data_IF_188298094968
#
_entry.id   IF_188298094968
#
_cell.length_a   1.000
_cell.length_b   1.000
_cell.length_c   1.000
_cell.angle_alpha   90.00
_cell.angle_beta   90.00
_cell.angle_gamma   90.00
#
_symmetry.space_group_name_H-M   'P 1'
#
loop_
_entity.id
_entity.type
_entity.pdbx_description
1 polymer ?
#
# COMPACT_ATOMS: atom_id res chain seq x y z
N UNK A 1 9.83 -17.37 13.44
CA UNK A 1 8.31 -16.76 13.96
C UNK A 1 7.85 -19.00 14.18
N UNK A 2 7.41 -18.67 15.85
CA UNK A 2 6.88 -20.26 15.85
C UNK A 2 6.12 -20.52 16.03
N UNK A 3 5.63 -21.85 15.46
CA UNK A 3 4.36 -22.07 14.71
C UNK A 3 2.69 -22.10 15.49
N UNK A 4 2.67 -21.46 16.93
CA UNK A 4 1.66 -20.78 17.09
C UNK A 4 1.41 -19.77 16.67
N UNK A 5 2.06 -18.43 16.16
CA UNK A 5 2.36 -17.34 15.66
C UNK A 5 1.89 -17.22 14.72
N UNK A 6 2.29 -18.33 13.70
CA UNK A 6 2.29 -18.52 12.53
C UNK A 6 0.62 -19.07 12.45
N UNK A 7 0.17 -19.74 13.10
CA UNK A 7 -1.20 -20.28 13.22
C UNK A 7 -2.11 -19.29 13.51
N UNK A 8 -1.63 -18.20 14.28
CA UNK A 8 -2.26 -17.01 14.37
C UNK A 8 -2.67 -15.80 13.49
N UNK A 9 -1.32 -15.29 12.71
CA UNK A 9 -1.35 -14.70 11.68
C UNK A 9 -2.01 -15.02 10.20
N UNK A 10 -2.34 -16.55 10.26
CA UNK A 10 -3.15 -17.42 9.59
C UNK A 10 -4.87 -17.10 9.96
N UNK A 11 -4.92 -17.41 10.92
CA UNK A 11 -6.63 -17.09 11.31
C UNK A 11 -7.26 -15.85 10.96
N UNK A 12 -6.29 -14.50 11.37
CA UNK A 12 -6.98 -13.41 11.25
C UNK A 12 -6.81 -13.27 9.49
N UNK A 13 -6.08 -13.53 8.73
CA UNK A 13 -5.58 -13.35 7.07
C UNK A 13 -6.99 -14.29 6.99
N UNK A 14 -7.17 -15.64 7.46
CA UNK A 14 -8.54 -16.40 6.41
C UNK A 14 -9.38 -15.34 7.31
N UNK A 15 -10.04 -14.99 8.08
CA UNK A 15 -10.91 -14.03 8.60
C UNK A 15 -11.40 -13.22 7.62
N UNK A 16 -10.34 -12.36 7.95
CA UNK A 16 -10.35 -11.14 6.52
C UNK A 16 -10.95 -11.56 4.87
N UNK A 17 -9.97 -12.87 4.43
CA UNK A 17 -10.54 -13.43 3.17
C UNK A 17 -11.53 -14.43 3.06
N UNK A 18 -12.35 -14.61 4.38
CA UNK A 18 -13.67 -15.08 3.93
C UNK A 18 -15.05 -13.90 4.57
N UNK A 19 -14.64 -13.43 5.10
CA UNK A 19 -15.49 -11.73 5.44
C UNK A 19 -15.37 -11.59 4.07
N UNK A 20 -14.62 -11.23 3.43
CA UNK A 20 -14.40 -9.63 2.08
C UNK A 20 -15.46 -10.96 0.95
N UNK A 21 -15.23 -12.39 1.13
CA UNK A 21 -15.77 -12.87 -0.24
C UNK A 21 -17.79 -13.07 0.75
N UNK A 22 -17.92 -13.06 1.98
CA UNK A 22 -18.94 -12.59 2.28
C UNK A 22 -19.36 -11.38 2.40
N UNK A 23 -18.50 -10.44 2.10
CA UNK A 23 -19.04 -8.86 1.28
C UNK A 23 -19.56 -9.07 -0.17
N UNK A 24 -18.57 -9.45 -0.50
CA UNK A 24 -19.07 -9.95 -2.24
C UNK A 24 -20.41 -10.50 -2.26
N UNK A 25 -20.34 -11.61 -1.94
CA UNK A 25 -21.77 -12.32 -1.74
C UNK A 25 -23.20 -11.24 -1.50
N UNK A 26 -22.82 -10.57 -0.30
CA UNK A 26 -24.13 -9.51 0.23
C UNK A 26 -24.24 -8.45 -0.66
N UNK A 27 -23.04 -7.97 -1.28
CA UNK A 27 -23.17 -7.17 -2.26
C UNK A 27 -24.27 -7.73 -3.43
N UNK A 28 -23.63 -8.31 -4.02
CA UNK A 28 -23.70 -9.16 -5.50
C UNK A 28 -25.02 -9.57 -5.43
N UNK A 29 -25.63 -10.66 -4.36
CA UNK A 29 -27.05 -11.36 -4.49
C UNK A 29 -28.02 -10.41 -3.69
N UNK A 30 -27.60 -9.55 -2.50
CA UNK A 30 -28.82 -9.53 -1.66
C UNK A 30 -28.62 -8.04 -1.62
N UNK A 31 -27.79 -7.22 -2.17
CA UNK A 31 -27.91 -5.51 -1.73
C UNK A 31 -28.14 -4.75 -3.72
N UNK A 32 -27.99 -5.74 -4.78
CA UNK A 32 -28.18 -5.60 -5.77
C UNK A 32 -29.30 -4.91 -5.99
N UNK A 33 -30.43 -5.05 -5.66
CA UNK A 33 -31.71 -4.76 -6.49
C UNK A 33 -31.30 -2.85 -5.89
N UNK A 34 -30.89 -2.35 -4.47
CA UNK A 34 -31.22 -1.50 -4.10
C UNK A 34 -29.14 -0.75 -4.27
N UNK A 35 -28.64 -0.96 -4.88
CA UNK A 35 -26.95 -0.96 -4.94
C UNK A 35 -26.58 -2.04 -6.32
N UNK A 36 -27.04 -1.51 -7.77
CA UNK A 36 -26.98 -2.45 -8.60
C UNK A 36 -25.36 -1.89 -8.80
N UNK A 37 -24.26 -3.13 -9.00
CA UNK A 37 -22.66 -2.94 -9.00
C UNK A 37 -22.61 -3.22 -10.67
N UNK A 38 -21.64 -2.07 -11.02
CA UNK A 38 -21.29 -1.80 -12.31
C UNK A 38 -20.57 -3.17 -12.17
N UNK A 39 -20.31 -4.08 -13.42
CA UNK A 39 -19.55 -5.11 -13.73
C UNK A 39 -18.76 -4.40 -15.00
N UNK A 40 -17.26 -4.66 -14.80
CA UNK A 40 -16.80 -4.28 -16.17
C UNK A 40 -16.50 -5.46 -17.55
N UNK A 41 -16.98 -6.89 -16.76
CA UNK A 41 -17.07 -8.28 -17.65
C UNK A 41 -15.35 -8.55 -17.61
N UNK A 42 -14.87 -8.69 -17.07
CA UNK A 42 -13.29 -8.51 -16.90
C UNK A 42 -13.02 -10.25 -16.99
N UNK A 43 -14.00 -10.83 -15.92
CA UNK A 43 -13.97 -12.40 -15.86
C UNK A 43 -15.22 -13.16 -15.60
N UNK A 44 -15.19 -14.28 -16.15
CA UNK A 44 -16.72 -14.83 -15.70
C UNK A 44 -17.20 -15.33 -14.48
N UNK A 45 -15.88 -15.12 -13.36
CA UNK A 45 -16.23 -15.58 -11.92
C UNK A 45 -16.59 -13.80 -11.64
N UNK A 46 -17.94 -13.99 -10.95
CA UNK A 46 -18.26 -12.90 -10.09
C UNK A 46 -17.30 -12.50 -8.93
N UNK A 47 -16.79 -13.14 -7.95
CA UNK A 47 -15.60 -12.91 -7.27
C UNK A 47 -14.52 -11.92 -7.59
N UNK A 48 -14.09 -13.08 -8.74
CA UNK A 48 -12.76 -11.85 -9.65
C UNK A 48 -13.26 -10.46 -10.21
N UNK A 49 -14.36 -10.85 -11.12
CA UNK A 49 -14.60 -9.32 -11.31
C UNK A 49 -15.19 -8.57 -10.80
N UNK A 50 -16.04 -8.42 -9.34
CA UNK A 50 -16.09 -8.18 -8.14
C UNK A 50 -15.20 -7.28 -7.51
N UNK A 51 -13.31 -7.85 -7.82
CA UNK A 51 -12.63 -7.18 -7.49
C UNK A 51 -11.63 -6.87 -8.29
N UNK A 52 -12.00 -6.42 -9.63
CA UNK A 52 -10.87 -5.89 -10.43
C UNK A 52 -11.49 -4.55 -11.39
N UNK A 53 -11.22 -3.65 -10.77
CA UNK A 53 -11.27 -2.36 -10.69
C UNK A 53 -10.47 -1.26 -10.54
N UNK A 54 -10.39 -0.74 -11.52
CA UNK A 54 -9.44 0.59 -12.03
C UNK A 54 -7.72 0.00 -12.05
N UNK A 55 -7.08 0.16 -11.24
CA UNK A 55 -5.69 0.21 -11.16
C UNK A 55 -5.36 -1.47 -11.66
N UNK A 56 -6.48 -2.26 -11.72
CA UNK A 56 -6.19 -3.74 -11.87
C UNK A 56 -5.96 -3.79 -13.34
N UNK A 57 -6.85 -2.90 -14.12
CA UNK A 57 -6.78 -2.74 -15.23
C UNK A 57 -5.44 -2.62 -16.31
N UNK A 58 -4.75 -1.41 -15.60
CA UNK A 58 -3.71 -0.88 -16.35
C UNK A 58 -2.56 -2.25 -15.76
N UNK A 59 -2.47 -2.93 -14.78
CA UNK A 59 -1.44 -3.82 -14.43
C UNK A 59 -1.53 -4.91 -15.10
N UNK A 60 -2.72 -5.61 -15.54
CA UNK A 60 -3.18 -6.28 -16.16
C UNK A 60 -2.90 -6.06 -17.88
N UNK A 61 -3.18 -4.94 -18.13
CA UNK A 61 -2.45 -4.09 -19.49
C UNK A 61 -1.26 -4.37 -19.23
N UNK A 62 -0.26 -3.79 -18.59
CA UNK A 62 1.62 -3.47 -18.63
C UNK A 62 1.99 -5.01 -18.51
N UNK A 63 0.75 -5.77 -17.83
CA UNK A 63 1.53 -7.39 -17.79
C UNK A 63 1.27 -8.05 -19.48
N UNK A 64 0.13 -7.78 -19.67
CA UNK A 64 -0.15 -8.70 -21.45
C UNK A 64 0.41 -7.50 -22.96
N UNK A 65 0.91 -6.61 -22.70
CA UNK A 65 0.47 -5.56 -23.85
C UNK A 65 2.13 -4.32 -23.69
N UNK A 66 2.85 -4.47 -22.00
CA UNK A 66 3.84 -3.75 -21.83
C UNK A 66 3.32 -2.23 -21.58
N UNK A 67 4.28 -1.25 -22.01
CA UNK A 67 3.78 0.60 -21.70
C UNK A 67 3.35 1.16 -22.72
N UNK A 68 3.28 2.21 -22.23
CA UNK A 68 2.83 3.36 -23.14
C UNK A 68 2.78 4.41 -21.95
N UNK A 69 2.73 6.07 -22.70
CA UNK A 69 2.74 6.92 -21.63
C UNK A 69 1.70 7.07 -20.59
N UNK A 70 0.85 7.02 -20.77
CA UNK A 70 -0.39 6.35 -19.88
C UNK A 70 -0.39 5.42 -18.83
N UNK A 71 0.13 4.67 -19.14
CA UNK A 71 0.82 3.79 -18.40
C UNK A 71 1.65 3.68 -17.17
N UNK A 72 2.49 4.67 -17.65
CA UNK A 72 4.04 4.71 -16.93
C UNK A 72 3.71 5.32 -15.66
N UNK A 73 2.85 5.88 -15.05
CA UNK A 73 2.63 5.83 -13.68
C UNK A 73 2.59 4.44 -12.69
N UNK A 74 2.41 3.52 -13.28
CA UNK A 74 2.37 1.95 -12.89
C UNK A 74 3.53 1.11 -12.93
N UNK A 75 4.71 1.35 -11.54
CA UNK A 75 5.51 1.36 -11.42
C UNK A 75 6.30 -0.97 -11.70
N UNK A 76 6.67 -1.28 -12.27
CA UNK A 76 7.13 -2.32 -13.12
C UNK A 76 7.19 -3.62 -12.50
N UNK A 77 7.31 -3.59 -11.15
CA UNK A 77 7.68 -5.06 -10.41
C UNK A 77 6.03 -5.72 -10.52
N UNK A 78 4.72 -5.29 -10.14
CA UNK A 78 4.01 -5.86 -10.42
C UNK A 78 3.60 -6.40 -11.45
N UNK A 79 3.52 -5.88 -12.51
CA UNK A 79 2.82 -6.36 -14.10
C UNK A 79 4.03 -6.72 -14.76
N UNK A 80 5.33 -7.25 -13.91
CA UNK A 80 6.13 -8.07 -14.37
C UNK A 80 6.52 -9.07 -13.46
N UNK A 81 6.07 -9.43 -12.59
CA UNK A 81 5.38 -10.81 -11.49
C UNK A 81 3.98 -11.69 -12.14
N UNK A 82 3.13 -10.50 -12.36
CA UNK A 82 1.93 -11.03 -13.33
C UNK A 82 1.95 -11.76 -14.46
N UNK A 83 3.01 -11.15 -15.53
CA UNK A 83 3.28 -11.91 -16.61
C UNK A 83 4.12 -13.01 -16.79
N UNK A 84 5.41 -12.98 -15.47
CA UNK A 84 6.45 -14.22 -15.14
C UNK A 84 5.17 -15.20 -14.52
N UNK A 85 4.59 -15.17 -13.57
CA UNK A 85 3.68 -16.38 -13.38
C UNK A 85 2.19 -16.37 -14.09
N UNK A 86 1.63 -15.69 -15.42
CA UNK A 86 0.89 -16.17 -15.96
C UNK A 86 1.42 -17.20 -17.03
N UNK A 87 2.74 -17.26 -16.89
CA UNK A 87 3.28 -18.60 -18.03
C UNK A 87 3.36 -19.98 -17.24
N UNK A 88 2.81 -19.90 -15.85
CA UNK A 88 2.64 -21.00 -14.80
C UNK A 88 1.87 -21.22 -14.37
N UNK A 89 0.67 -20.58 -14.38
CA UNK A 89 -0.89 -20.27 -14.08
C UNK A 89 -1.74 -20.07 -15.42
N UNK A 90 -0.89 -19.45 -16.46
CA UNK A 90 -2.04 -19.61 -17.60
C UNK A 90 -3.51 -18.89 -17.82
N UNK A 91 -3.37 -18.43 -16.63
CA UNK A 91 -4.14 -16.55 -16.44
C UNK A 91 -3.88 -15.60 -15.90
N UNK A 92 -3.83 -14.20 -16.37
CA UNK A 92 -2.84 -12.94 -15.51
C UNK A 92 -3.99 -12.48 -14.56
N UNK A 93 -5.36 -12.62 -14.51
CA UNK A 93 -6.03 -12.47 -13.64
C UNK A 93 -5.57 -12.93 -11.81
N UNK A 94 -5.63 -14.72 -12.54
CA UNK A 94 -6.21 -15.23 -11.00
C UNK A 94 -3.77 -15.27 -10.96
N UNK A 95 -2.88 -14.69 -11.61
CA UNK A 95 -1.69 -14.92 -11.41
C UNK A 95 -1.56 -13.80 -10.63
N UNK A 96 -2.14 -12.35 -10.75
CA UNK A 96 -2.48 -11.09 -10.15
C UNK A 96 -2.72 -11.32 -9.08
N UNK A 97 -4.06 -11.75 -8.49
CA UNK A 97 -4.46 -12.31 -7.43
C UNK A 97 -4.07 -13.26 -6.48
N UNK A 98 -3.04 -14.29 -7.28
CA UNK A 98 -2.34 -14.68 -6.19
C UNK A 98 -0.97 -14.10 -5.31
N UNK A 99 -0.19 -13.13 -6.66
CA UNK A 99 1.03 -12.61 -6.25
C UNK A 99 0.24 -11.77 -4.98
N UNK A 100 -1.07 -10.69 -5.13
CA UNK A 100 -1.19 -9.81 -4.09
C UNK A 100 -1.41 -10.55 -3.29
N UNK A 101 -2.18 -11.85 -2.69
CA UNK A 101 -2.74 -12.41 -1.62
C UNK A 101 -1.57 -13.11 -1.02
N UNK A 102 -0.85 -13.64 -1.70
CA UNK A 102 0.58 -14.21 -1.15
C UNK A 102 1.30 -13.17 -0.39
N UNK A 103 1.96 -12.27 -1.25
CA UNK A 103 2.47 -11.19 -0.45
C UNK A 103 1.59 -10.33 0.63
N UNK A 104 0.24 -9.88 0.58
CA UNK A 104 -0.31 -9.94 2.21
C UNK A 104 -0.17 -10.42 3.36
N UNK A 105 0.20 -12.00 2.91
CA UNK A 105 -0.02 -13.05 4.01
C UNK A 105 1.56 -12.38 4.52
N UNK A 106 2.81 -12.71 3.74
CA UNK A 106 3.92 -12.92 4.03
C UNK A 106 4.17 -11.20 4.30
N UNK A 107 3.72 -10.34 4.35
CA UNK A 107 3.33 -9.16 4.75
C UNK A 107 3.06 -9.20 6.11
N UNK A 108 1.94 -9.62 6.52
CA UNK A 108 1.58 -9.82 7.72
C UNK A 108 2.29 -10.68 8.60
N UNK A 109 3.18 -11.72 7.95
CA UNK A 109 3.95 -12.50 9.07
C UNK A 109 4.82 -11.44 9.32
N UNK A 110 5.92 -10.79 8.58
CA UNK A 110 7.20 -9.96 9.16
C UNK A 110 6.45 -8.58 9.37
N UNK A 111 5.16 -8.12 9.61
CA UNK A 111 4.50 -7.45 10.87
C UNK A 111 4.67 -7.27 11.71
N UNK A 112 3.84 -8.82 12.23
CA UNK A 112 3.41 -10.00 13.36
C UNK A 112 5.28 -9.79 14.19
N UNK A 113 6.13 -10.46 13.45
CA UNK A 113 7.46 -10.14 13.95
C UNK A 113 8.15 -8.86 14.56
N UNK A 114 8.38 -8.13 13.35
CA UNK A 114 8.73 -6.56 13.51
C UNK A 114 8.02 -6.30 15.32
N UNK A 115 6.56 -6.05 14.87
CA UNK A 115 5.75 -5.60 15.98
C UNK A 115 6.03 -6.14 17.65
N UNK A 116 6.19 -7.69 17.47
CA UNK A 116 6.14 -8.42 18.32
C UNK A 116 7.76 -8.06 19.20
N UNK A 117 8.87 -7.65 18.35
CA UNK A 117 10.24 -7.98 18.63
C UNK A 117 10.30 -6.56 19.25
N UNK A 118 9.28 -5.68 18.61
CA UNK A 118 9.37 -4.01 19.40
C UNK A 118 8.65 -3.61 20.67
N UNK A 119 7.53 -4.43 20.66
CA UNK A 119 6.57 -4.88 21.91
C UNK A 119 6.21 -5.81 22.65
N UNK A 120 4.62 -6.42 22.21
CA UNK A 120 4.74 -7.53 22.70
C UNK A 120 3.42 -8.47 21.69
N UNK A 121 3.20 -9.75 22.47
CA UNK A 121 2.16 -10.64 21.78
C UNK A 121 1.24 -10.18 21.24
N UNK A 122 0.21 -9.43 22.11
CA UNK A 122 -1.01 -8.77 22.10
C UNK A 122 -0.74 -7.32 21.06
N UNK A 123 0.35 -6.49 20.85
CA UNK A 123 0.39 -5.33 20.45
C UNK A 123 0.39 -6.38 18.71
N UNK A 124 1.44 -6.86 18.10
CA UNK A 124 1.67 -7.56 17.27
C UNK A 124 0.14 -8.08 16.89
N UNK A 125 -0.48 -9.08 17.14
CA UNK A 125 -1.85 -9.72 17.12
C UNK A 125 -3.05 -8.28 16.53
N UNK A 126 -2.93 -7.49 17.60
CA UNK A 126 -3.69 -6.05 17.19
C UNK A 126 -3.07 -5.03 15.98
N UNK A 127 -1.92 -4.86 15.07
CA UNK A 127 -1.43 -4.67 14.49
C UNK A 127 -1.96 -5.48 13.33
N UNK A 128 -1.53 -6.65 13.08
CA UNK A 128 -1.96 -7.10 11.80
C UNK A 128 -2.98 -6.93 11.79
N UNK A 129 -4.25 -7.49 12.65
CA UNK A 129 -5.44 -7.16 12.48
C UNK A 129 -6.23 -5.66 12.04
N UNK A 130 -5.81 -4.50 12.16
CA UNK A 130 -5.67 -3.03 12.03
C UNK A 130 -6.10 -3.00 10.50
N UNK A 131 -4.05 -3.58 10.37
CA UNK A 131 -3.77 -3.70 8.71
C UNK A 131 -5.00 -4.35 7.57
N UNK A 132 -5.30 -5.58 8.14
CA UNK A 132 -6.17 -6.39 7.36
C UNK A 132 -6.97 -5.53 7.28
N UNK A 133 -8.36 -4.83 8.29
CA UNK A 133 -9.37 -4.44 8.56
C UNK A 133 -9.29 -2.82 8.27
N UNK A 134 -8.08 -2.25 7.99
CA UNK A 134 -8.61 -1.14 7.69
C UNK A 134 -9.18 -0.35 6.84
N UNK A 135 -9.61 0.82 6.87
CA UNK A 135 -11.01 1.03 6.16
C UNK A 135 -10.59 0.53 4.52
N UNK A 136 -9.49 1.10 3.93
CA UNK A 136 -9.25 0.57 2.37
C UNK A 136 -8.66 -0.54 2.24
N UNK A 137 -8.50 -1.54 2.92
CA UNK A 137 -7.58 -2.74 3.04
C UNK A 137 -7.82 -3.77 1.96
N UNK A 138 -9.23 -3.68 1.20
CA UNK A 138 -9.34 -4.44 -0.06
C UNK A 138 -8.58 -4.01 -0.93
N UNK A 139 -7.80 -2.97 -1.11
CA UNK A 139 -7.20 -3.23 -2.30
C UNK A 139 -5.74 -3.99 -1.80
N UNK A 140 -5.26 -4.81 -0.45
CA UNK A 140 -5.01 -5.39 -0.41
C UNK A 140 -5.17 -7.13 -0.93
N UNK A 141 -5.95 -7.00 -1.32
CA UNK A 141 -6.50 -8.30 -1.93
C UNK A 141 -7.18 -8.20 -3.28
N UNK A 142 -7.60 -7.29 -4.11
CA UNK A 142 -6.89 -6.91 -5.82
C UNK A 142 -5.84 -6.82 -6.10
N UNK A 143 -6.05 -6.91 -7.37
CA UNK A 143 -4.85 -6.38 -8.14
C UNK A 143 -3.96 -5.85 -8.41
N UNK A 144 -3.57 -4.89 -7.06
CA UNK A 144 -2.86 -3.91 -7.09
C UNK A 144 -1.74 -3.80 -6.33
N UNK A 145 -0.66 -2.83 -6.61
CA UNK A 145 0.93 -3.14 -5.90
C UNK A 145 1.03 -3.33 -4.66
N UNK A 146 -0.21 -2.46 -3.44
CA UNK A 146 0.44 -2.18 -2.18
C UNK A 146 0.76 -3.18 -1.31
N UNK A 147 0.13 -4.58 -1.61
CA UNK A 147 0.60 -5.62 -0.99
C UNK A 147 2.16 -6.50 -1.14
N UNK A 148 2.36 -6.06 -2.56
CA UNK A 148 3.59 -6.25 -2.90
C UNK A 148 4.60 -5.42 -2.18
N UNK A 149 4.79 -4.04 -2.25
CA UNK A 149 5.69 -2.84 -1.73
C UNK A 149 5.33 -3.82 -0.10
N UNK A 150 4.78 -3.51 0.49
CA UNK A 150 4.24 -3.66 2.23
C UNK A 150 5.25 -4.91 2.31
N UNK A 151 5.29 -6.30 1.71
CA UNK A 151 5.67 -7.52 1.89
C UNK A 151 7.42 -6.95 1.60
N UNK A 152 7.70 -6.17 0.27
CA UNK A 152 9.23 -6.20 0.48
C UNK A 152 9.47 -4.90 0.69
N UNK A 153 9.00 -4.27 1.14
CA UNK A 153 9.33 -3.12 2.76
C UNK A 153 9.22 -3.96 4.18
N UNK A 154 8.44 -4.53 4.80
CA UNK A 154 8.91 -5.22 5.77
C UNK A 154 9.83 -6.39 6.11
N UNK A 155 10.13 -7.46 4.82
CA UNK A 155 10.77 -7.88 4.76
C UNK A 155 12.26 -7.24 4.78
N UNK A 156 12.31 -6.32 3.83
CA UNK A 156 13.83 -5.54 4.05
C UNK A 156 13.94 -5.25 5.18
N UNK A 157 12.96 -4.48 5.89
CA UNK A 157 13.35 -4.38 7.26
C UNK A 157 13.68 -5.48 8.56
N UNK A 158 12.72 -6.11 8.53
CA UNK A 158 13.52 -7.52 8.95
C UNK A 158 15.01 -8.04 8.49
N UNK A 159 15.60 -8.21 7.50
CA UNK A 159 16.63 -8.40 7.20
C UNK A 159 17.55 -7.14 7.48
N UNK A 160 17.32 -6.22 7.64
CA UNK A 160 18.04 -5.35 7.55
C UNK A 160 18.83 -5.51 9.36
N UNK A 161 17.81 -5.25 10.09
CA UNK A 161 17.59 -5.34 11.41
C UNK A 161 18.68 -6.91 12.31
N UNK A 162 18.30 -7.60 10.89
CA UNK A 162 18.93 -8.66 11.26
C UNK A 162 20.88 -8.62 10.67
N UNK A 163 21.08 -8.03 10.34
CA UNK A 163 22.65 -7.85 9.62
C UNK A 163 22.49 -8.23 8.38
N UNK A 164 21.25 -9.29 7.47
CA UNK A 164 21.36 -9.11 6.48
C UNK A 164 21.57 -8.35 5.06
N UNK A 165 22.05 -7.16 5.32
CA UNK A 165 22.42 -6.34 4.08
C UNK A 165 21.65 -6.64 2.61
N UNK A 166 22.46 -7.78 2.47
CA UNK A 166 22.47 -8.17 0.96
C UNK A 166 20.94 -8.33 0.33
N UNK A 167 19.95 -8.95 1.81
CA UNK A 167 18.52 -8.92 1.24
C UNK A 167 18.22 -7.98 1.41
N UNK A 168 18.50 -7.25 2.33
CA UNK A 168 17.49 -6.12 2.72
C UNK A 168 17.60 -5.06 1.48
N UNK A 169 18.93 -4.76 1.13
CA UNK A 169 18.83 -4.26 -0.30
C UNK A 169 17.97 -4.86 -1.03
N UNK A 170 18.20 -5.94 -1.99
CA UNK A 170 17.80 -6.47 -2.95
C UNK A 170 15.72 -6.03 -2.96
N UNK A 171 15.17 -6.53 -1.52
CA UNK A 171 13.99 -6.68 -0.96
C UNK A 171 13.76 -5.10 -1.31
N UNK A 172 14.34 -3.88 -1.05
CA UNK A 172 13.91 -2.56 -0.63
C UNK A 172 14.41 -2.11 -2.23
N UNK A 173 15.30 -2.77 -2.86
CA UNK A 173 15.31 -2.79 -4.59
C UNK A 173 14.26 -2.94 -5.08
N UNK A 174 13.37 -3.81 -5.00
CA UNK A 174 12.12 -4.47 -5.50
C UNK A 174 11.15 -3.97 -4.86
N UNK A 175 10.81 -3.28 -3.60
CA UNK A 175 10.12 -2.05 -2.98
C UNK A 175 10.22 -0.96 -3.91
N UNK A 176 10.86 -0.23 -4.33
CA UNK A 176 11.43 0.72 -5.21
C UNK A 176 10.82 0.75 -6.32
N UNK A 177 11.14 -0.70 -7.18
CA UNK A 177 9.99 -1.08 -7.85
C UNK A 177 8.68 -1.37 -8.23
N UNK A 178 7.46 -1.40 -6.95
CA UNK A 178 6.64 -1.22 -7.23
C UNK A 178 6.20 0.00 -6.59
N UNK A 179 6.16 1.09 -6.17
CA UNK A 179 5.84 2.16 -5.87
C UNK A 179 6.95 3.19 -5.64
N UNK A 180 6.65 4.51 -6.17
CA UNK A 180 8.08 5.25 -5.66
C UNK A 180 8.32 6.01 -4.55
N UNK A 181 7.20 5.35 -3.46
CA UNK A 181 7.74 5.54 -2.26
C UNK A 181 8.88 4.10 -1.44
N UNK A 182 9.33 3.29 -2.30
CA UNK A 182 10.07 2.19 -2.35
C UNK A 182 10.90 2.87 -1.56
N UNK A 183 11.45 4.14 -2.74
CA UNK A 183 12.81 4.28 -2.44
C UNK A 183 13.37 5.07 -0.98
N UNK A 184 12.10 5.75 -0.48
CA UNK A 184 12.36 5.85 1.01
C UNK A 184 12.66 4.81 2.29
N UNK A 185 12.95 3.80 1.55
CA UNK A 185 13.90 3.00 2.37
C UNK A 185 15.37 3.25 1.97
N UNK A 186 15.78 3.45 1.12
CA UNK A 186 17.07 4.17 1.35
C UNK A 186 17.93 4.95 2.27
N UNK A 187 16.72 5.71 2.84
CA UNK A 187 17.26 7.23 3.83
C UNK A 187 16.66 6.18 5.34
N UNK A 188 16.03 5.21 5.02
CA UNK A 188 16.06 4.74 6.47
C UNK A 188 17.13 3.56 6.75
N UNK A 189 17.45 3.01 6.11
CA UNK A 189 18.65 2.16 5.98
C UNK A 189 19.98 2.99 5.93
N UNK A 190 19.56 4.00 5.54
CA UNK A 190 21.52 4.71 5.52
C UNK A 190 21.45 5.25 6.93
N UNK A 191 20.30 6.03 7.58
CA UNK A 191 20.03 6.39 8.84
C UNK A 191 20.55 5.22 9.71
N UNK A 192 19.66 3.98 9.32
CA UNK A 192 20.09 2.82 10.77
C UNK A 192 21.52 2.28 10.05
N UNK A 193 22.30 2.63 8.99
CA UNK A 193 23.83 1.95 9.30
C UNK A 193 24.30 3.08 9.90
N UNK A 194 23.91 4.62 9.39
CA UNK A 194 24.55 5.88 10.05
C UNK A 194 24.71 5.25 12.14
N UNK A 195 23.36 4.98 12.05
CA UNK A 195 23.25 4.65 14.08
C UNK A 195 24.20 3.51 14.49
N UNK A 196 24.75 2.27 13.78
CA UNK A 196 25.00 0.78 14.10
C UNK A 196 26.91 1.36 14.11
N UNK A 197 26.81 2.28 13.08
CA UNK A 197 28.48 2.99 13.28
C UNK A 197 29.46 4.05 13.43
N UNK A 198 28.23 4.30 14.76
CA UNK A 198 28.67 4.84 16.04
C UNK A 198 28.36 6.54 15.23
N UNK A 199 27.00 7.19 14.45
CA UNK A 199 26.95 7.88 13.80
C UNK A 199 28.00 8.29 12.81
N UNK A 200 28.59 7.63 11.87
CA UNK A 200 29.00 7.45 10.91
C UNK A 200 28.87 7.00 9.71
N UNK A 201 29.25 7.71 8.92
CA UNK A 201 28.47 6.76 7.39
C UNK A 201 30.01 6.23 6.63
N UNK A 202 30.36 5.07 6.87
CA UNK A 202 31.25 3.87 6.07
C UNK A 202 30.73 3.91 4.56
N UNK A 203 31.66 4.53 3.71
CA UNK A 203 31.13 4.48 1.98
C UNK A 203 30.98 2.95 2.05
N UNK A 204 31.98 2.19 2.13
CA UNK A 204 31.76 0.43 1.98
C UNK A 204 30.16 -0.04 1.91
N UNK A 205 29.72 -0.12 3.33
CA UNK A 205 28.60 -0.48 3.91
C UNK A 205 27.31 0.74 3.33
N UNK A 206 27.44 1.80 2.75
CA UNK A 206 26.25 2.42 2.31
C UNK A 206 26.63 2.23 1.12
N UNK A 207 27.59 1.82 0.26
CA UNK A 207 27.35 1.89 -1.11
C UNK A 207 26.44 0.94 -1.57
N UNK A 208 26.11 -0.27 -1.22
CA UNK A 208 25.09 -1.01 -2.11
C UNK A 208 23.53 -0.77 -1.42
N UNK A 209 23.61 0.41 -0.48
CA UNK A 209 22.10 1.04 -0.34
C UNK A 209 21.93 1.52 -1.54
N UNK A 210 22.59 2.09 -2.40
CA UNK A 210 22.41 3.09 -3.99
C UNK A 210 21.99 1.86 -4.86
N UNK A 211 21.57 0.47 -4.63
CA UNK A 211 20.94 -0.33 -5.61
C UNK A 211 19.40 -0.13 -5.63
N UNK A 212 19.10 0.30 -3.92
CA UNK A 212 17.38 0.98 -4.38
C UNK A 212 17.28 2.34 -5.09
N UNK A 213 17.79 2.94 -4.94
CA UNK A 213 17.17 4.41 -6.12
C UNK A 213 17.61 3.94 -7.37
N UNK A 214 18.94 3.22 -7.67
CA UNK A 214 19.83 2.84 -9.30
C UNK A 214 18.88 1.88 -9.52
N UNK A 215 18.04 1.11 -9.32
CA UNK A 215 16.90 0.09 -9.82
C UNK A 215 15.76 0.61 -10.05
N UNK A 216 15.79 2.17 -10.10
CA UNK A 216 14.61 2.83 -10.75
C UNK A 216 15.23 3.13 -12.06
N UNK A 217 16.24 3.64 -12.56
CA UNK A 217 17.28 3.19 -14.00
C UNK A 217 16.54 2.16 -14.74
N UNK A 218 16.29 1.04 -14.26
CA UNK A 218 15.57 -0.15 -14.77
C UNK A 218 14.10 0.34 -15.43
N UNK A 219 13.16 0.94 -14.56
CA UNK A 219 12.79 1.45 -15.11
C UNK A 219 12.01 2.58 -15.66
N UNK A 220 13.14 3.67 -15.45
CA UNK A 220 13.40 4.34 -16.60
C UNK A 220 13.95 4.06 -18.05
N UNK A 221 14.64 3.41 -18.04
CA UNK A 221 14.89 2.57 -19.56
C UNK A 221 14.23 1.69 -20.46
N UNK A 222 13.16 1.17 -19.44
CA UNK A 222 12.08 0.61 -19.99
C UNK A 222 10.79 1.32 -20.43
N UNK A 223 10.68 2.80 -19.29
CA UNK A 223 10.13 3.54 -20.55
C UNK A 223 10.27 4.39 -21.51
N UNK A 224 11.69 4.96 -21.66
CA UNK A 224 12.36 5.30 -22.65
C UNK A 224 12.39 4.62 -24.28
N UNK A 225 12.47 2.93 -24.06
CA UNK A 225 12.38 1.94 -25.31
C UNK A 225 10.82 2.39 -25.49
N UNK A 226 9.75 2.32 -24.50
CA UNK A 226 8.40 2.04 -25.23
C UNK A 226 7.65 3.02 -24.75
N UNK A 227 7.85 4.39 -24.57
CA UNK A 227 6.99 5.87 -24.01
C UNK A 227 7.82 6.40 -24.72
N UNK A 228 8.78 6.36 -25.17
CA UNK A 228 10.00 7.54 -25.63
C UNK A 228 10.56 8.60 -24.66
N UNK A 229 9.98 8.50 -23.20
CA UNK A 229 10.42 9.17 -21.87
C UNK A 229 10.59 8.86 -21.09
N UNK A 230 11.69 8.53 -20.73
CA UNK A 230 12.38 8.20 -19.15
C UNK A 230 11.45 8.43 -18.31
N UNK A 231 10.95 9.57 -18.07
CA UNK A 231 10.72 10.18 -16.88
C UNK A 231 8.99 10.18 -17.22
N UNK A 232 8.37 9.41 -18.36
CA UNK A 232 6.70 9.17 -18.39
C UNK A 232 6.38 8.84 -16.79
N UNK A 233 6.48 7.88 -15.82
CA UNK A 233 6.00 8.00 -15.13
C UNK A 233 5.31 9.17 -14.57
N UNK A 234 6.28 10.14 -14.23
CA UNK A 234 6.06 11.96 -13.31
C UNK A 234 5.15 13.02 -14.17
N UNK A 235 5.79 12.64 -16.07
CA UNK A 235 5.30 13.91 -16.65
C UNK A 235 3.82 13.50 -17.00
N UNK A 236 3.53 11.98 -17.19
CA UNK A 236 1.84 11.40 -17.38
C UNK A 236 1.19 11.85 -16.59
N UNK A 237 1.44 11.87 -14.82
CA UNK A 237 0.74 12.08 -14.37
C UNK A 237 0.11 13.45 -13.97
N UNK A 238 1.09 14.60 -14.60
CA UNK A 238 0.43 16.27 -15.40
C UNK A 238 -0.16 16.24 -17.21
N UNK A 239 -1.27 15.25 -16.96
CA UNK A 239 -1.75 14.96 -18.26
C UNK A 239 -3.28 14.91 -17.80
N UNK A 240 -4.28 15.32 -18.49
CA UNK A 240 -5.70 15.92 -18.56
C UNK A 240 -6.50 14.22 -18.10
N UNK A 241 -5.91 12.97 -18.47
CA UNK A 241 -6.24 12.00 -17.98
C UNK A 241 -5.67 11.16 -16.79
N UNK A 242 -4.46 11.87 -16.00
CA UNK A 242 -4.26 11.72 -14.94
C UNK A 242 -4.72 13.27 -13.74
N UNK A 243 -5.54 14.09 -14.24
CA UNK A 243 -6.14 14.98 -13.45
C UNK A 243 -4.93 16.22 -13.43
N UNK A 244 -3.81 16.31 -13.96
CA UNK A 244 -2.67 17.52 -13.70
C UNK A 244 -1.95 17.08 -12.27
N UNK A 245 -1.77 15.91 -12.08
CA UNK A 245 -1.31 15.75 -10.82
C UNK A 245 -0.07 16.53 -10.80
N UNK A 246 0.69 17.39 -9.99
CA UNK A 246 1.50 17.84 -9.69
C UNK A 246 2.15 18.44 -8.33
N UNK A 247 3.58 18.41 -7.74
CA UNK A 247 3.96 18.90 -6.24
C UNK A 247 3.60 20.10 -5.74
N UNK A 248 3.16 20.20 -4.49
CA UNK A 248 2.77 21.74 -3.82
C UNK A 248 3.39 21.73 -2.75
N UNK A 249 3.12 22.47 -1.53
CA UNK A 249 2.77 22.29 -0.60
C UNK A 249 2.13 20.96 0.71
N UNK A 250 3.23 20.70 1.73
CA UNK A 250 2.23 19.76 2.52
C UNK A 250 0.81 19.74 2.94
N UNK A 251 -0.08 19.10 1.99
CA UNK A 251 -1.80 18.95 2.82
C UNK A 251 -2.40 20.11 2.00
N UNK A 252 -2.03 20.97 0.25
CA UNK A 252 -2.45 21.25 -0.32
C UNK A 252 -3.46 20.54 -0.89
N UNK A 253 -3.25 19.67 -1.47
CA UNK A 253 -4.62 18.93 -1.91
C UNK A 253 -5.59 18.36 -1.12
N UNK A 254 -5.42 18.24 0.20
CA UNK A 254 -6.22 17.86 0.95
C UNK A 254 -7.12 19.03 1.45
N UNK A 255 -6.53 20.43 1.43
CA UNK A 255 -7.29 21.02 1.35
C UNK A 255 -8.41 21.60 0.54
N UNK A 256 -7.69 21.21 -0.34
CA UNK A 256 -8.46 21.41 -2.05
C UNK A 256 -9.45 20.24 -1.89
N UNK A 257 -9.18 19.03 -1.15
CA UNK A 257 -10.66 18.30 -1.15
C UNK A 257 -11.83 18.55 -0.47
N UNK A 258 -11.12 19.40 0.90
CA UNK A 258 -12.60 20.05 1.93
C UNK A 258 -13.41 21.03 1.40
N UNK A 259 -12.04 22.00 0.32
CA UNK A 259 -12.98 23.19 -0.53
C UNK A 259 -14.24 22.30 -1.41
N UNK A 260 -13.94 21.41 -1.98
CA UNK A 260 -14.51 20.61 -2.53
C UNK A 260 -15.55 20.08 -2.32
N UNK A 261 -15.51 19.56 -1.34
CA UNK A 261 -16.41 18.99 0.11
C UNK A 261 -17.47 20.35 0.96
N UNK A 262 -17.09 21.16 0.97
CA UNK A 262 -18.32 22.28 1.44
C UNK A 262 -18.84 23.19 0.25
N UNK A 263 -18.34 22.87 -1.20
CA UNK A 263 -19.27 23.29 -2.07
C UNK A 263 -19.68 22.58 -2.80
N UNK A 264 -19.67 21.00 -2.79
CA UNK A 264 -20.29 20.13 -4.03
C UNK A 264 -20.65 19.32 -2.50
N UNK A 265 -21.08 19.20 -1.20
CA UNK A 265 -20.88 18.40 -0.64
C UNK A 265 -20.18 16.50 -1.14
N UNK A 266 -18.81 16.76 -1.40
CA UNK A 266 -18.36 15.22 -2.05
C UNK A 266 -17.89 14.74 -0.71
N UNK A 267 -18.79 13.87 -0.16
CA UNK A 267 -18.17 12.77 0.99
C UNK A 267 -17.15 12.29 0.54
N UNK A 268 -17.10 11.31 -0.29
CA UNK A 268 -15.68 10.97 -0.68
C UNK A 268 -14.55 11.96 -0.57
N UNK A 269 -14.32 13.13 -0.98
CA UNK A 269 -13.33 14.08 -0.85
C UNK A 269 -12.70 14.55 0.68
N UNK A 270 -14.18 14.53 1.73
CA UNK A 270 -14.09 14.46 3.28
C UNK A 270 -13.49 13.04 3.33
N UNK A 271 -13.84 12.06 3.30
CA UNK A 271 -13.04 10.57 3.59
C UNK A 271 -11.83 11.00 3.41
N UNK A 272 -11.19 11.01 2.65
CA UNK A 272 -9.94 11.10 2.14
C UNK A 272 -8.78 12.37 3.05
N UNK A 273 -9.71 13.41 3.16
CA UNK A 273 -8.78 14.42 4.04
C UNK A 273 -8.70 13.83 5.13
N UNK A 274 -10.34 13.22 5.82
CA UNK A 274 -10.19 12.62 7.27
C UNK A 274 -9.43 11.75 7.46
N UNK A 275 -9.00 10.87 6.49
CA UNK A 275 -8.40 9.88 6.37
C UNK A 275 -6.76 9.93 6.66
N UNK A 276 -6.29 11.32 5.65
CA UNK A 276 -5.16 11.97 5.74
C UNK A 276 -5.04 12.84 6.86
N UNK A 277 -5.53 13.52 7.51
CA UNK A 277 -5.74 14.09 8.94
C UNK A 277 -5.39 13.30 10.12
N UNK A 278 -6.02 12.28 9.79
CA UNK A 278 -6.56 11.30 11.04
C UNK A 278 -4.47 10.49 11.06
N UNK A 279 -4.29 9.95 10.22
CA UNK A 279 -3.03 9.20 9.86
C UNK A 279 -1.89 10.68 10.25
N UNK A 280 -2.02 11.69 9.78
CA UNK A 280 -0.81 12.54 10.16
C UNK A 280 -0.70 13.08 11.45
N UNK A 281 -1.82 12.89 12.27
CA UNK A 281 -1.97 12.99 13.98
C UNK A 281 -1.60 11.72 14.49
N UNK A 282 -1.49 10.17 14.17
CA UNK A 282 -0.81 9.47 14.20
C UNK A 282 0.58 8.83 14.10
N UNK A 283 1.09 9.53 13.14
CA UNK A 283 2.69 9.93 12.69
C UNK A 283 2.79 11.19 13.55
N UNK A 284 2.06 12.04 14.15
CA UNK A 284 2.90 13.01 15.19
C UNK A 284 3.14 11.87 16.52
N UNK A 285 1.92 11.21 17.07
CA UNK A 285 1.65 10.28 18.16
C UNK A 285 2.77 9.34 17.53
N UNK A 286 3.07 8.83 16.37
CA UNK A 286 3.95 7.59 16.75
C UNK A 286 5.50 8.00 17.07
N UNK A 287 5.87 9.40 16.92
CA UNK A 287 7.22 9.89 17.58
C UNK A 287 7.36 9.60 19.19
N UNK A 288 6.64 9.55 19.60
CA UNK A 288 6.20 9.03 21.03
C UNK A 288 6.30 7.54 21.73
N UNK A 289 5.57 6.79 20.35
CA UNK A 289 5.66 5.62 20.51
C UNK A 289 6.65 4.69 19.99
N UNK A 290 6.97 4.71 18.77
CA UNK A 290 7.96 3.67 18.34
C UNK A 290 9.54 4.44 18.76
N UNK A 291 10.53 3.45 18.69
CA UNK A 291 11.61 3.81 18.89
C UNK A 291 12.56 4.04 17.99
N UNK A 292 11.91 3.17 16.97
CA UNK A 292 12.74 2.62 15.61
C UNK A 292 12.98 3.91 15.06
N UNK A 293 13.88 4.27 15.02
CA UNK A 293 14.37 5.93 13.89
C UNK A 293 14.06 5.67 12.49
N UNK A 294 14.57 4.60 12.13
CA UNK A 294 14.66 4.26 10.59
C UNK A 294 12.92 3.80 10.34
N UNK A 295 12.40 2.78 10.99
CA UNK A 295 10.59 3.30 10.61
C UNK A 295 10.30 4.39 11.29
N UNK A 296 10.63 5.71 11.35
CA UNK A 296 9.96 6.51 11.58
C UNK A 296 10.20 7.51 10.21
N UNK A 297 11.51 7.46 9.82
CA UNK A 297 11.84 8.06 8.73
C UNK A 297 11.01 7.69 7.37
N UNK A 298 10.95 5.97 7.07
CA UNK A 298 9.82 5.95 6.03
C UNK A 298 8.26 6.13 6.31
N UNK A 299 7.66 6.64 7.79
CA UNK A 299 6.63 6.53 7.79
C UNK A 299 6.06 8.02 7.61
N UNK A 300 7.51 8.88 7.88
CA UNK A 300 7.34 10.16 7.90
C UNK A 300 7.60 10.88 6.52
N UNK A 301 8.79 10.39 5.35
CA UNK A 301 8.91 10.68 4.37
C UNK A 301 7.77 9.99 3.31
N UNK A 302 7.61 8.78 3.63
CA UNK A 302 6.12 8.19 2.77
C UNK A 302 5.25 8.55 2.53
N UNK A 303 4.76 9.27 3.86
CA UNK A 303 3.74 10.21 4.10
C UNK A 303 3.42 11.78 3.62
N UNK A 304 4.49 12.52 3.44
CA UNK A 304 4.61 13.60 3.15
C UNK A 304 5.00 13.95 1.71
N UNK A 305 5.34 12.55 0.83
CA UNK A 305 5.48 12.96 -0.62
C UNK A 305 4.15 13.22 -1.27
N UNK A 306 3.24 11.60 -0.99
CA UNK A 306 1.70 11.94 -1.49
C UNK A 306 1.18 13.10 -0.89
N UNK A 307 1.48 13.03 0.43
CA UNK A 307 0.81 14.79 1.25
C UNK A 307 0.97 16.16 0.35
N UNK A 308 2.11 16.09 -0.22
CA UNK A 308 2.61 17.54 -0.91
C UNK A 308 2.05 17.00 -2.11
N UNK A 309 1.12 16.28 -3.08
CA UNK A 309 0.71 16.30 -3.94
C UNK A 309 -0.83 16.76 -4.39
N UNK A 310 -0.86 17.35 -5.26
CA UNK A 310 -2.37 17.94 -6.03
C UNK A 310 -2.74 17.79 -7.03
N UNK A 311 -4.19 17.29 -6.92
CA UNK A 311 -4.48 17.03 -8.11
C UNK A 311 -6.03 17.74 -8.53
N UNK A 312 -5.85 18.44 -9.73
CA UNK A 312 -6.99 19.84 -9.84
C UNK A 312 -8.09 19.21 -10.11
N UNK A 313 -8.38 18.03 -10.42
CA UNK A 313 -9.85 17.55 -10.74
C UNK A 313 -10.28 16.27 -10.40
N UNK A 314 -9.55 15.84 -9.74
CA UNK A 314 -9.91 14.20 -9.29
C UNK A 314 -9.50 14.28 -7.91
N UNK A 315 -9.70 14.02 -6.76
CA UNK A 315 -9.48 13.01 -5.46
C UNK A 315 -7.72 12.60 -5.40
N UNK A 316 -7.24 13.20 -4.81
CA UNK A 316 -5.78 12.62 -4.44
C UNK A 316 -4.99 10.70 -4.27
N UNK A 317 -6.76 10.06 -3.56
CA UNK A 317 -6.19 8.65 -3.62
C UNK A 317 -5.15 8.40 -1.96
N UNK A 318 -5.19 9.32 -1.17
CA UNK A 318 -5.10 9.57 0.47
C UNK A 318 -4.81 7.94 0.94
N UNK A 319 -6.14 7.59 0.73
CA UNK A 319 -6.00 6.13 1.94
C UNK A 319 -5.29 4.94 1.15
N UNK A 320 -4.89 4.92 -0.07
CA UNK A 320 -4.06 4.17 -0.69
C UNK A 320 -2.67 4.43 -0.01
N UNK A 321 -2.13 5.73 -0.34
CA UNK A 321 -0.44 5.94 -0.20
C UNK A 321 -0.65 5.79 1.55
N UNK A 322 -1.40 5.37 2.37
CA UNK A 322 -1.25 5.59 3.91
C UNK A 322 -1.25 3.94 3.91
N UNK A 323 -1.67 2.92 3.06
CA UNK A 323 -2.51 1.91 3.42
C UNK A 323 -1.05 0.85 3.52
N UNK A 324 0.00 1.20 2.77
CA UNK A 324 1.36 0.49 2.93
C UNK A 324 2.52 1.03 4.26
N UNK A 325 2.03 2.13 4.89
CA UNK A 325 2.96 3.11 5.62
C UNK A 325 2.75 2.01 7.26
N UNK A 326 3.57 0.85 7.05
CA UNK A 326 3.19 -0.02 8.19
C UNK A 326 3.25 0.29 9.65
N UNK A 327 4.67 1.50 10.37
CA UNK A 327 4.93 1.79 11.50
C UNK A 327 3.77 2.57 11.91
N UNK A 328 3.03 3.10 11.23
CA UNK A 328 1.59 3.94 11.59
C UNK A 328 0.16 3.00 12.23
N UNK A 329 0.55 1.55 12.11
CA UNK A 329 -0.36 0.09 12.36
C UNK A 329 0.03 0.04 13.69
N UNK A 330 1.86 -0.08 13.62
CA UNK A 330 2.15 -0.06 14.92
C UNK A 330 2.27 0.21 16.38
N UNK A 331 2.07 2.22 15.82
CA UNK A 331 1.74 3.10 16.85
C UNK A 331 0.21 3.25 17.10
N UNK A 332 -0.29 2.82 16.50
CA UNK A 332 -2.15 2.38 16.45
C UNK A 332 -2.59 1.69 17.55
N UNK A 333 -1.64 0.71 17.10
CA UNK A 333 -2.16 -0.42 18.44
C UNK A 333 -1.64 0.22 19.52
N UNK A 334 -0.44 0.57 19.93
CA UNK A 334 -0.22 1.40 21.02
C UNK A 334 -1.17 2.00 21.59
N UNK A 335 -1.16 3.21 20.35
CA UNK A 335 -2.61 4.17 20.61
C UNK A 335 -3.83 3.58 21.92
N UNK A 336 -4.35 2.11 21.17
CA UNK A 336 -5.51 2.15 21.39
C UNK A 336 -5.46 1.66 22.77
N UNK A 337 -4.21 0.58 22.89
CA UNK A 337 -4.01 -0.26 24.10
C UNK A 337 -3.97 0.62 25.19
N UNK A 338 -3.03 2.02 25.36
CA UNK A 338 -2.88 2.76 25.85
C UNK A 338 -4.50 3.46 26.67
N UNK A 339 -5.10 3.23 25.61
CA UNK A 339 -6.30 4.36 26.02
C UNK A 339 -7.40 3.07 26.33
N UNK A 340 -7.55 2.09 26.48
CA UNK A 340 -8.51 0.66 26.27
C UNK A 340 -9.58 0.66 25.23
N UNK A 341 -9.18 1.94 23.56
CA UNK A 341 -10.70 1.90 22.88
C UNK A 341 -10.24 0.80 21.33
N UNK A 342 -9.59 -0.25 21.94
CA UNK A 342 -9.08 -1.21 20.97
C UNK A 342 -10.24 -2.39 20.43
N UNK A 343 -11.55 -2.30 21.44
CA UNK A 343 -12.60 -2.92 20.95
C UNK A 343 -13.30 -1.84 20.04
N UNK A 344 -13.72 -1.00 20.17
CA UNK A 344 -13.84 0.34 19.57
C UNK A 344 -14.16 0.48 18.40
N UNK A 345 -12.42 1.18 18.07
CA UNK A 345 -11.77 0.93 17.04
C UNK A 345 -11.91 -0.46 15.88
N UNK A 346 -11.84 -1.38 16.45
CA UNK A 346 -12.06 -2.52 15.69
C UNK A 346 -13.57 -2.79 15.40
N UNK A 347 -14.61 -2.15 15.67
CA UNK A 347 -15.78 -2.50 15.38
C UNK A 347 -16.03 -1.05 14.56
N UNK A 348 -15.62 -0.01 14.70
CA UNK A 348 -15.46 1.29 13.24
C UNK A 348 -15.13 0.72 12.37
N UNK A 349 -13.72 0.15 12.92
CA UNK A 349 -13.10 -0.22 11.40
C UNK A 349 -13.43 -1.07 10.48
N UNK A 350 -14.24 -2.16 11.25
CA UNK A 350 -14.97 -3.28 10.22
C UNK A 350 -16.28 -2.73 9.44
N UNK A 351 -17.04 -1.99 10.36
CA UNK A 351 -18.20 -1.24 9.57
C UNK A 351 -17.40 -0.12 8.35
N UNK A 352 -16.47 0.54 8.98
CA UNK A 352 -16.20 1.13 7.60
C UNK A 352 -15.61 0.57 6.43
N UNK A 353 -14.46 -0.51 6.99
CA UNK A 353 -13.97 -1.40 5.93
C UNK A 353 -15.24 -2.13 4.91
N UNK A 354 -16.34 -2.54 5.79
CA UNK A 354 -17.32 -3.34 5.42
C UNK A 354 -17.89 -2.17 4.03
N UNK A 355 -18.55 -0.85 4.45
CA UNK A 355 -18.87 -0.01 3.78
C UNK A 355 -17.61 0.20 2.44
N UNK A 356 -16.69 0.53 2.87
CA UNK A 356 -15.58 0.68 1.89
C UNK A 356 -15.74 -0.49 0.64
N UNK A 357 -15.72 -1.57 1.12
CA UNK A 357 -15.39 -2.81 0.33
C UNK A 357 -16.45 -3.12 -0.79
N UNK A 358 -18.05 -3.04 -0.39
CA UNK A 358 -19.45 -2.82 -0.70
C UNK A 358 -19.25 -1.78 -1.71
N UNK A 359 -18.41 -0.11 -1.18
CA UNK A 359 -18.75 1.12 -2.50
C UNK A 359 -17.75 0.20 -3.51
N UNK A 360 -16.54 -0.57 -3.16
CA UNK A 360 -15.33 -1.34 -4.23
C UNK A 360 -16.39 -2.18 -5.23
N UNK A 361 -17.16 -2.98 -4.59
CA UNK A 361 -17.51 -4.25 -5.00
C UNK A 361 -18.78 -3.71 -6.43
N UNK A 362 -19.51 -2.45 -6.06
CA UNK A 362 -20.39 -2.18 -6.59
C UNK A 362 -19.25 -1.32 -8.02
N UNK A 363 -18.03 -1.42 -7.50
CA UNK A 363 -17.56 -0.14 -9.06
C UNK A 363 -17.91 1.40 -8.39
N UNK A 364 -17.87 1.90 -7.51
CA UNK A 364 -17.93 3.08 -6.74
C UNK A 364 -16.28 3.47 -6.87
N UNK A 365 -15.99 4.32 -7.34
CA UNK A 365 -14.38 5.36 -7.18
C UNK A 365 -14.51 5.40 -5.44
N UNK A 366 -13.41 4.81 -5.24
CA UNK A 366 -13.18 4.58 -3.13
C UNK A 366 -11.47 4.92 -2.79
N UNK A 367 -10.51 4.76 -4.06
CA UNK A 367 -9.20 5.77 -3.43
C UNK A 367 -8.18 5.55 -4.80
#
# INVERSE_FOLDING_TARGET
MSRKDFTRVGYIYLLNKIYIVFLIWLTRDVLNPFLPATTDGLHPNVIFDSLLHWDAGWFLRIAGQGYDFDSAPFFPMFPFLIRLFTYVVGNGVAAGFLISNIALFIACCFLYIIAKEDFDKKTATTTVFILLFFPTAIFFTSIYSESLLLAFALASFYFARNGRWVWAVLLASCAALTRNIGVVLFFAFLYMQYQENNKKIILKKALPLLLIPVSLSIFMLVLWKQAGDPLAFAHSLNSEYWGYRHFAYPGAGQFLNLTIFFYHSDFYSLFESGMALSFLYLIIKSFKYLKDKPQLIFLTLGFLIPFSSVVDNLPLGMPRYILVLFPGYIALARLLYKNGLTQVYSVISILVFSTVTILFVVGRWIS
#
